data_IF_751266178164
#
_entry.id   IF_751266178164
#
_cell.length_a   1.000
_cell.length_b   1.000
_cell.length_c   1.000
_cell.angle_alpha   90.00
_cell.angle_beta   90.00
_cell.angle_gamma   90.00
#
_symmetry.space_group_name_H-M   'P 1'
#
loop_
_entity.id
_entity.type
_entity.pdbx_description
1 polymer ?
#
# COMPACT_ATOMS: atom_id res chain seq x y z
N UNK A 1 -34.01 -20.49 14.52
CA UNK A 1 -32.60 -20.73 14.32
C UNK A 1 -32.38 -19.47 13.38
N UNK A 2 -32.30 -18.24 14.49
CA UNK A 2 -32.16 -16.67 13.28
C UNK A 2 -30.41 -16.93 12.24
N UNK A 3 -30.95 -17.32 11.37
CA UNK A 3 -29.70 -17.03 10.27
C UNK A 3 -29.25 -15.49 10.58
N UNK A 4 -28.20 -15.08 11.64
CA UNK A 4 -27.22 -14.00 11.24
C UNK A 4 -27.27 -13.94 9.71
N UNK A 5 -27.42 -12.76 9.09
CA UNK A 5 -27.30 -12.18 8.25
C UNK A 5 -25.85 -11.65 8.35
N UNK A 6 -24.71 -12.49 8.06
CA UNK A 6 -23.28 -11.92 8.47
C UNK A 6 -22.96 -10.76 7.10
N UNK A 7 -23.34 -9.38 6.88
CA UNK A 7 -23.02 -8.87 6.51
C UNK A 7 -21.49 -8.75 5.68
N UNK A 8 -21.55 -8.51 4.42
CA UNK A 8 -20.50 -9.23 3.62
C UNK A 8 -19.34 -7.56 3.87
N UNK A 9 -18.27 -8.24 4.48
CA UNK A 9 -17.15 -6.90 4.70
C UNK A 9 -17.20 -5.76 3.41
N UNK A 10 -17.20 -4.49 3.79
CA UNK A 10 -16.51 -3.31 3.18
C UNK A 10 -15.35 -3.29 3.16
N UNK A 11 -14.49 -3.26 2.14
CA UNK A 11 -13.18 -3.46 1.36
C UNK A 11 -13.29 -1.32 1.19
N UNK A 12 -12.32 -0.91 2.20
CA UNK A 12 -12.03 0.37 1.88
C UNK A 12 -10.31 0.69 1.56
N UNK A 13 -9.88 1.18 -0.06
CA UNK A 13 -8.93 0.91 -0.90
C UNK A 13 -8.64 2.58 -0.48
N UNK A 14 -7.54 2.51 -0.01
CA UNK A 14 -6.77 3.65 0.94
C UNK A 14 -5.46 4.14 -0.24
N UNK A 15 -5.43 5.47 -0.73
CA UNK A 15 -4.76 5.55 -1.72
C UNK A 15 -4.00 7.09 -1.20
N UNK A 16 -2.25 7.25 -0.80
CA UNK A 16 -1.72 8.64 -0.42
C UNK A 16 -1.56 9.05 -1.73
N UNK A 17 -1.50 10.20 -1.73
CA UNK A 17 -1.10 10.64 -3.40
C UNK A 17 -0.47 12.31 -3.00
N UNK A 18 0.48 12.06 -3.29
CA UNK A 18 1.14 13.82 -3.40
C UNK A 18 1.71 14.09 -4.96
N UNK A 19 0.97 15.10 -5.65
CA UNK A 19 1.58 15.57 -7.17
C UNK A 19 1.10 14.35 -8.13
N UNK A 20 0.12 13.62 -7.88
CA UNK A 20 -0.02 12.54 -9.01
C UNK A 20 -0.98 12.74 -9.91
N UNK A 21 -0.98 13.36 -10.45
CA UNK A 21 -2.34 14.13 -11.36
C UNK A 21 -1.87 13.42 -12.60
N UNK A 22 -0.80 13.06 -13.04
CA UNK A 22 -0.37 12.15 -14.18
C UNK A 22 -1.25 11.07 -14.25
N UNK A 23 -0.99 10.30 -13.15
CA UNK A 23 -1.25 8.74 -12.66
C UNK A 23 -2.00 8.07 -12.15
N UNK A 24 -2.97 8.95 -11.26
CA UNK A 24 -4.12 8.96 -10.68
C UNK A 24 -5.15 8.36 -11.16
N UNK A 25 -5.10 9.05 -12.50
CA UNK A 25 -6.17 8.38 -13.37
C UNK A 25 -6.36 7.16 -13.90
N UNK A 26 -4.96 6.54 -14.24
CA UNK A 26 -4.97 5.31 -14.68
C UNK A 26 -5.11 4.32 -13.14
N UNK A 27 -4.43 4.40 -12.78
CA UNK A 27 -4.68 3.65 -10.70
C UNK A 27 -5.92 3.66 -10.44
N UNK A 28 -6.81 4.84 -10.60
CA UNK A 28 -7.85 4.15 -9.85
C UNK A 28 -8.59 3.89 -10.92
N UNK A 29 -8.69 3.94 -12.36
CA UNK A 29 -9.38 3.18 -13.54
C UNK A 29 -9.30 1.50 -13.42
N UNK A 30 -7.62 1.25 -12.97
CA UNK A 30 -7.50 0.02 -12.97
C UNK A 30 -8.02 -0.94 -11.22
N UNK A 31 -7.96 -0.14 -10.35
CA UNK A 31 -8.69 -0.52 -9.04
C UNK A 31 -9.91 -0.75 -9.34
N UNK A 32 -11.37 0.00 -10.33
CA UNK A 32 -12.09 -0.37 -10.37
C UNK A 32 -12.20 -1.19 -11.12
N UNK A 33 -11.58 -1.60 -12.29
CA UNK A 33 -11.45 -2.89 -13.17
C UNK A 33 -11.19 -4.39 -12.19
N UNK A 34 -10.09 -4.22 -11.47
CA UNK A 34 -9.89 -4.76 -10.46
C UNK A 34 -10.56 -5.17 -9.52
N UNK A 35 -11.44 -4.55 -9.23
CA UNK A 35 -12.69 -4.42 -7.98
C UNK A 35 -13.73 -5.21 -8.49
N UNK A 36 -13.77 -5.41 -9.79
CA UNK A 36 -15.23 -6.55 -10.23
C UNK A 36 -15.53 -7.69 -9.86
N UNK A 37 -14.55 -8.05 -9.31
CA UNK A 37 -13.97 -9.52 -8.55
C UNK A 37 -14.57 -9.29 -7.46
N UNK A 38 -14.35 -8.11 -6.85
CA UNK A 38 -15.53 -7.98 -5.48
C UNK A 38 -16.84 -8.10 -5.47
N UNK A 39 -17.45 -7.26 -6.70
CA UNK A 39 -18.95 -7.28 -7.47
C UNK A 39 -19.33 -8.41 -7.15
N UNK A 40 -18.95 -9.21 -8.26
CA UNK A 40 -18.83 -10.59 -8.07
C UNK A 40 -19.38 -11.65 -7.01
N UNK A 41 -18.56 -11.10 -6.33
CA UNK A 41 -18.74 -11.86 -5.14
C UNK A 41 -19.20 -11.39 -3.94
N UNK A 42 -20.26 -9.93 -4.29
CA UNK A 42 -20.93 -9.02 -3.53
C UNK A 42 -20.44 -8.69 -2.28
N UNK A 43 -19.14 -8.62 -2.17
CA UNK A 43 -18.08 -7.55 -1.35
C UNK A 43 -18.03 -6.13 -1.74
N UNK A 44 -18.55 -5.11 -1.01
CA UNK A 44 -19.19 -4.03 -1.43
C UNK A 44 -17.58 -3.01 -0.98
N UNK A 45 -17.24 -1.98 -1.66
CA UNK A 45 -15.98 -1.53 -1.74
C UNK A 45 -15.93 0.26 -1.79
N UNK A 46 -14.89 0.76 -1.22
CA UNK A 46 -15.00 2.58 -1.71
C UNK A 46 -13.28 2.66 -1.86
N UNK A 47 -13.02 3.96 -2.35
CA UNK A 47 -11.96 4.33 -2.79
C UNK A 47 -12.05 5.88 -1.66
N UNK A 48 -10.81 6.02 -1.07
CA UNK A 48 -10.79 7.15 -0.21
C UNK A 48 -8.94 7.51 -0.68
N UNK A 49 -9.24 8.58 -1.52
CA UNK A 49 -7.38 9.46 -1.80
C UNK A 49 -7.34 10.19 -0.71
N UNK A 50 -5.96 10.08 0.30
CA UNK A 50 -5.50 11.46 1.01
C UNK A 50 -4.54 11.89 0.17
N UNK A 51 -5.06 13.53 -0.32
CA UNK A 51 -4.10 14.46 -1.10
C UNK A 51 -3.07 15.11 -0.13
N UNK A 52 -1.88 14.50 -0.21
CA UNK A 52 -0.62 14.75 1.19
C UNK A 52 -0.46 16.08 0.90
N UNK A 53 -0.75 17.29 0.47
CA UNK A 53 -0.40 18.60 0.30
C UNK A 53 0.13 18.89 -1.21
N UNK A 54 -0.79 17.94 -2.38
CA UNK A 54 -0.39 18.74 -3.69
C UNK A 54 -0.31 20.26 -3.94
N UNK A 55 0.26 19.95 -4.92
CA UNK A 55 0.45 21.63 -5.67
C UNK A 55 -0.24 21.56 -7.16
N UNK A 56 -0.72 20.38 -8.04
CA UNK A 56 -0.99 20.14 -8.95
C UNK A 56 -2.61 19.80 -8.88
N UNK A 57 -3.45 19.30 -9.94
CA UNK A 57 -5.14 18.61 -10.13
C UNK A 57 -5.08 17.53 -9.45
N UNK A 58 -4.31 16.53 -8.43
CA UNK A 58 -4.00 15.33 -7.68
C UNK A 58 -5.80 15.46 -7.19
N UNK A 59 -5.87 16.26 -6.17
CA UNK A 59 -7.06 16.51 -5.43
C UNK A 59 -8.64 16.08 -5.89
N UNK A 60 -8.55 17.22 -7.67
CA UNK A 60 -9.51 17.42 -8.37
C UNK A 60 -9.53 16.16 -8.89
N UNK A 61 -8.93 16.12 -9.09
CA UNK A 61 -9.15 14.34 -10.40
C UNK A 61 -9.21 13.21 -9.56
N UNK A 62 -9.04 12.75 -8.52
CA UNK A 62 -9.37 11.83 -7.67
C UNK A 62 -11.11 12.17 -7.66
N UNK A 63 -11.48 13.54 -7.07
CA UNK A 63 -12.97 13.74 -7.17
C UNK A 63 -13.56 13.19 -8.05
N UNK A 64 -13.09 13.83 -9.48
CA UNK A 64 -13.71 13.45 -10.63
C UNK A 64 -13.93 11.94 -11.30
N UNK A 65 -13.29 11.01 -10.45
CA UNK A 65 -13.17 9.84 -10.09
C UNK A 65 -13.96 9.07 -9.29
N UNK A 66 -14.76 9.54 -8.33
CA UNK A 66 -15.60 9.29 -7.88
C UNK A 66 -15.15 8.70 -5.94
N UNK A 67 -14.11 9.00 -5.72
CA UNK A 67 -12.88 8.88 -4.98
C UNK A 67 -13.34 9.66 -3.77
N UNK A 68 -13.49 9.11 -2.40
CA UNK A 68 -13.86 10.64 -1.06
C UNK A 68 -12.21 10.72 -1.10
N UNK A 69 -12.31 12.27 -0.89
CA UNK A 69 -10.80 13.23 -1.03
C UNK A 69 -10.62 13.58 0.36
N UNK A 70 -9.83 13.38 1.38
CA UNK A 70 -9.27 13.98 2.43
C UNK A 70 -7.94 14.76 2.62
N UNK A 71 -7.53 15.82 2.91
CA UNK A 71 -6.63 16.43 2.97
C UNK A 71 -5.44 16.44 4.17
N UNK A 72 -4.46 16.03 3.92
CA UNK A 72 -3.37 16.03 5.26
C UNK A 72 -2.07 16.86 4.55
N UNK A 73 -1.79 17.88 5.56
CA UNK A 73 -1.19 19.08 5.25
C UNK A 73 0.56 18.58 5.30
N UNK A 74 1.14 17.66 5.98
CA UNK A 74 1.95 17.41 6.23
C UNK A 74 2.95 16.23 5.56
N UNK A 75 3.01 16.32 4.08
CA UNK A 75 3.67 15.76 3.17
C UNK A 75 4.32 14.54 4.19
N UNK A 76 3.84 13.37 4.49
CA UNK A 76 4.90 12.41 4.88
C UNK A 76 3.43 11.49 4.44
N UNK A 77 4.51 10.13 4.05
CA UNK A 77 3.35 9.29 3.63
C UNK A 77 2.38 8.02 4.57
N UNK A 78 3.09 8.18 5.87
CA UNK A 78 2.50 7.34 6.98
C UNK A 78 1.25 8.18 7.34
N UNK A 79 1.53 9.46 7.57
CA UNK A 79 0.00 10.68 7.63
C UNK A 79 -0.81 10.41 6.15
N UNK A 80 -0.27 10.76 5.22
CA UNK A 80 -1.49 10.35 4.59
C UNK A 80 -2.26 9.10 4.72
N UNK A 81 -1.36 7.94 4.56
CA UNK A 81 -2.11 6.37 4.76
C UNK A 81 -3.13 6.95 5.98
N UNK A 82 -2.56 7.28 7.60
CA UNK A 82 -3.46 7.44 8.43
C UNK A 82 -4.50 8.45 8.19
N UNK A 83 -4.51 9.11 7.73
CA UNK A 83 -5.69 10.31 7.17
C UNK A 83 -6.69 9.77 6.56
N UNK A 84 -6.40 8.81 5.73
CA UNK A 84 -7.26 7.91 4.60
C UNK A 84 -7.69 7.06 5.46
N UNK A 85 -6.84 6.44 6.09
CA UNK A 85 -7.86 5.43 6.84
C UNK A 85 -9.09 5.50 7.95
N UNK A 86 -8.67 7.27 8.29
CA UNK A 86 -9.82 7.57 9.63
C UNK A 86 -11.11 8.08 9.28
N UNK A 87 -11.14 8.08 7.74
CA UNK A 87 -12.21 8.33 6.79
C UNK A 87 -12.75 7.21 6.35
N UNK A 88 -12.08 6.38 6.23
CA UNK A 88 -12.67 4.97 5.88
C UNK A 88 -13.40 4.23 6.47
N UNK A 89 -14.22 3.98 6.18
CA UNK A 89 -16.04 2.95 6.07
C UNK A 89 -15.28 1.55 6.50
N UNK A 90 -14.82 0.77 5.89
CA UNK A 90 -14.26 -0.62 5.42
C UNK A 90 -14.27 -1.64 7.11
N UNK A 91 -14.01 -3.09 7.06
CA UNK A 91 -13.64 -3.71 7.88
C UNK A 91 -12.31 -4.26 6.86
N UNK A 92 -12.16 -3.84 6.12
CA UNK A 92 -10.52 -4.32 5.70
C UNK A 92 -10.25 -2.78 4.97
N UNK A 93 -9.20 -2.68 5.47
CA UNK A 93 -8.05 -1.48 4.51
C UNK A 93 -7.21 -2.44 3.17
N UNK A 94 -7.22 -1.26 2.52
CA UNK A 94 -6.16 -2.08 1.54
C UNK A 94 -5.54 -0.47 1.04
N UNK A 95 -4.36 -0.68 1.48
CA UNK A 95 -3.31 0.70 1.18
C UNK A 95 -2.20 0.25 -0.60
N UNK A 96 -2.88 1.00 -1.41
CA UNK A 96 -2.44 1.28 -2.47
C UNK A 96 -1.39 2.30 -3.08
N UNK A 97 -0.57 2.45 -3.27
CA UNK A 97 0.31 3.72 -3.62
C UNK A 97 -0.45 4.22 -5.37
N UNK A 98 0.04 5.56 -5.83
CA UNK A 98 -0.70 6.04 -6.61
C UNK A 98 -0.57 6.07 -7.88
N UNK A 99 0.38 5.35 -8.15
CA UNK A 99 1.26 4.63 -9.27
C UNK A 99 1.10 2.97 -9.87
N UNK A 100 0.20 2.50 -8.90
CA UNK A 100 0.12 0.87 -8.86
C UNK A 100 -0.78 0.63 -9.28
N UNK A 101 -0.59 -0.58 -9.94
CA UNK A 101 -2.51 -0.98 -10.74
C UNK A 101 -2.34 -3.27 -9.72
N UNK A 102 -3.69 -2.85 -9.24
CA UNK A 102 -3.59 -4.76 -9.03
C UNK A 102 -4.32 -5.25 -10.20
N UNK A 103 -4.34 -6.43 -9.83
CA UNK A 103 -4.53 -6.94 -11.20
C UNK A 103 -5.98 -8.17 -10.14
N UNK A 104 -6.70 -8.28 -11.05
CA UNK A 104 -8.02 -8.39 -10.35
C UNK A 104 -7.97 -9.50 -9.67
N UNK A 105 -7.03 -11.07 -10.14
CA UNK A 105 -6.48 -11.74 -9.60
C UNK A 105 -5.94 -11.71 -8.08
N UNK A 106 -5.14 -10.71 -7.89
CA UNK A 106 -4.59 -10.24 -6.54
C UNK A 106 -5.53 -10.05 -5.27
N UNK A 107 -6.75 -9.57 -5.80
CA UNK A 107 -7.93 -8.86 -5.25
C UNK A 107 -8.70 -10.27 -4.94
N UNK A 108 -8.93 -11.51 -5.83
CA UNK A 108 -9.43 -12.66 -5.82
C UNK A 108 -8.68 -13.30 -4.60
N UNK A 109 -7.26 -13.75 -4.76
CA UNK A 109 -6.51 -13.85 -3.59
C UNK A 109 -6.14 -13.69 -2.69
N UNK A 110 -6.76 -12.36 -2.79
CA UNK A 110 -6.99 -10.89 -1.22
C UNK A 110 -8.10 -12.08 -0.42
N UNK A 111 -9.01 -11.48 -1.19
CA UNK A 111 -10.28 -12.41 -0.75
C UNK A 111 -10.52 -13.26 -0.41
N UNK A 112 -10.19 -14.66 -0.78
CA UNK A 112 -9.96 -16.31 -0.09
C UNK A 112 -8.79 -15.79 1.09
N UNK A 113 -7.61 -15.05 1.20
CA UNK A 113 -6.99 -15.21 2.70
C UNK A 113 -8.08 -14.59 3.21
N UNK A 114 -8.92 -13.80 3.11
CA UNK A 114 -10.06 -12.75 4.05
C UNK A 114 -10.92 -14.13 4.72
N UNK A 115 -11.45 -14.73 3.50
CA UNK A 115 -12.69 -15.45 3.62
C UNK A 115 -12.23 -16.63 4.77
N UNK A 116 -10.89 -16.92 4.82
CA UNK A 116 -10.14 -18.20 5.42
C UNK A 116 -10.68 -17.77 7.45
N UNK A 117 -11.03 -16.57 7.73
CA UNK A 117 -11.23 -15.64 8.91
C UNK A 117 -9.80 -16.29 9.74
N UNK A 118 -8.48 -16.57 9.20
CA UNK A 118 -7.43 -16.51 10.37
C UNK A 118 -6.36 -15.25 9.73
N UNK A 119 -6.96 -14.57 8.82
CA UNK A 119 -5.84 -13.41 8.58
C UNK A 119 -6.09 -12.39 9.04
N UNK A 120 -4.68 -10.80 9.84
CA UNK A 120 -4.88 -10.38 10.04
C UNK A 120 -4.68 -9.29 9.12
N UNK A 121 -4.04 -9.68 7.78
CA UNK A 121 -3.43 -8.19 7.12
C UNK A 121 -2.32 -9.11 6.15
N UNK A 122 -1.95 -8.76 5.59
CA UNK A 122 -0.55 -8.65 4.29
C UNK A 122 -0.46 -7.78 3.55
N UNK A 123 0.44 -8.38 2.66
CA UNK A 123 0.83 -7.88 1.47
C UNK A 123 1.07 -8.55 0.06
N UNK A 124 1.40 -8.02 -0.75
CA UNK A 124 1.53 -9.42 -2.18
C UNK A 124 2.82 -8.71 -2.45
N UNK A 125 3.91 -9.84 -3.55
CA UNK A 125 4.89 -9.41 -4.32
C UNK A 125 4.35 -8.42 -4.67
N UNK A 126 5.75 -8.12 -5.49
CA UNK A 126 5.40 -6.59 -6.73
C UNK A 126 6.03 -7.28 -8.10
N UNK A 127 5.77 -6.75 -8.90
CA UNK A 127 6.42 -6.70 -10.42
C UNK A 127 6.53 -5.11 -10.97
N UNK A 128 7.17 -4.54 -11.67
CA UNK A 128 7.31 -3.58 -12.35
C UNK A 128 6.58 -3.28 -14.19
N UNK A 129 6.18 -2.61 -14.28
CA UNK A 129 5.21 -1.78 -15.20
C UNK A 129 6.12 -1.57 -16.60
N UNK A 130 7.56 -1.81 -16.44
CA UNK A 130 8.74 -2.21 -17.39
C UNK A 130 9.86 -2.59 -17.15
N UNK A 131 10.40 -3.38 -18.55
CA UNK A 131 11.62 -3.76 -18.18
C UNK A 131 12.99 -3.31 -17.72
N UNK A 132 13.27 -3.85 -16.78
CA UNK A 132 14.33 -3.27 -15.72
C UNK A 132 15.72 -4.21 -16.09
N UNK A 133 16.62 -3.15 -15.88
CA UNK A 133 18.19 -4.11 -16.28
C UNK A 133 18.48 -4.86 -15.14
N UNK A 134 18.83 -5.98 -15.67
CA UNK A 134 19.24 -7.46 -14.80
C UNK A 134 19.41 -7.48 -13.64
N UNK A 135 20.23 -6.36 -12.81
CA UNK A 135 20.40 -5.72 -11.55
C UNK A 135 19.17 -5.41 -10.50
N UNK A 136 18.44 -4.91 -11.30
CA UNK A 136 17.58 -4.15 -10.57
C UNK A 136 16.09 -5.19 -10.25
N UNK A 137 16.16 -6.31 -11.58
CA UNK A 137 15.19 -7.19 -11.60
C UNK A 137 15.52 -8.73 -10.45
N UNK A 138 16.79 -8.81 -10.21
CA UNK A 138 17.89 -9.06 -9.38
C UNK A 138 17.57 -8.74 -7.79
N UNK A 139 17.68 -7.71 -7.38
CA UNK A 139 17.27 -7.01 -6.64
C UNK A 139 15.86 -7.32 -6.01
N UNK A 140 14.72 -6.76 -7.06
CA UNK A 140 13.60 -7.03 -6.79
C UNK A 140 13.19 -8.47 -6.60
N UNK A 141 13.78 -9.47 -7.08
CA UNK A 141 13.42 -11.18 -6.80
C UNK A 141 13.82 -11.15 -5.31
N UNK A 142 14.95 -10.61 -4.94
CA UNK A 142 15.64 -11.08 -3.53
C UNK A 142 14.90 -10.28 -2.50
N UNK A 143 14.09 -8.88 -2.75
CA UNK A 143 13.16 -8.30 -1.88
C UNK A 143 11.56 -9.22 -2.20
N UNK A 144 11.21 -9.58 -3.10
CA UNK A 144 10.14 -10.86 -3.03
C UNK A 144 10.45 -11.93 -2.24
N UNK A 145 11.40 -12.29 -2.29
CA UNK A 145 11.70 -13.88 -1.49
C UNK A 145 11.83 -13.11 0.41
N UNK A 146 12.30 -12.32 0.50
CA UNK A 146 12.68 -11.61 1.76
C UNK A 146 11.35 -11.02 2.45
N UNK A 147 10.18 -10.59 1.49
CA UNK A 147 9.35 -10.00 2.08
C UNK A 147 8.21 -11.50 2.19
N UNK A 148 8.32 -12.70 1.64
CA UNK A 148 7.69 -13.63 1.61
C UNK A 148 8.71 -14.59 3.17
N UNK A 149 9.26 -14.62 3.30
CA UNK A 149 10.30 -15.42 4.42
C UNK A 149 9.95 -14.38 5.86
N UNK A 150 10.26 -13.14 5.78
CA UNK A 150 9.71 -12.38 6.71
C UNK A 150 8.63 -11.66 7.20
N UNK A 151 7.65 -12.25 6.29
CA UNK A 151 6.51 -11.56 6.27
C UNK A 151 6.24 -10.18 6.51
N UNK A 152 7.24 -9.23 5.98
CA UNK A 152 6.67 -8.20 5.42
C UNK A 152 6.12 -7.40 4.37
N UNK A 153 5.42 -6.58 4.09
CA UNK A 153 4.25 -6.08 3.17
C UNK A 153 5.25 -5.18 2.74
N UNK A 154 5.50 -5.01 1.39
CA UNK A 154 5.91 -3.84 0.53
C UNK A 154 4.87 -2.26 0.75
N UNK A 155 5.15 -1.60 0.21
CA UNK A 155 4.74 -0.09 0.68
C UNK A 155 3.75 -0.10 -0.22
N UNK A 156 3.52 -0.66 -1.27
CA UNK A 156 2.55 -0.42 -2.60
C UNK A 156 1.39 -0.79 -2.39
N UNK A 157 1.41 -2.11 -1.76
CA UNK A 157 0.03 -2.99 -1.05
C UNK A 157 0.23 -3.44 -0.25
N UNK A 158 -0.80 -2.91 0.92
CA UNK A 158 -0.55 -3.42 2.51
C UNK A 158 -2.08 -3.57 2.75
N UNK A 159 -2.62 -5.12 3.03
CA UNK A 159 -3.79 -5.06 3.21
C UNK A 159 -4.19 -5.05 5.34
N UNK A 160 -4.87 -5.15 5.92
CA UNK A 160 -5.66 -5.14 6.93
C UNK A 160 -6.86 -4.95 7.62
N UNK A 161 -7.01 -5.88 8.67
CA UNK A 161 -8.02 -6.22 9.34
C UNK A 161 -8.09 -4.20 9.83
N UNK A 162 -9.34 -3.50 10.00
CA UNK A 162 -9.69 -2.08 10.28
C UNK A 162 -9.24 -2.39 11.69
N UNK A 163 -10.25 -2.79 12.72
CA UNK A 163 -9.93 -2.97 13.94
C UNK A 163 -8.47 -3.33 14.29
N UNK A 164 -7.66 -4.11 13.92
CA UNK A 164 -6.30 -4.55 14.09
C UNK A 164 -5.66 -3.11 13.88
N UNK A 165 -5.72 -2.49 12.66
CA UNK A 165 -5.06 -1.54 12.26
C UNK A 165 -4.80 -0.27 12.95
N UNK A 166 -6.19 -0.39 13.48
CA UNK A 166 -6.53 0.82 14.74
C UNK A 166 -5.93 0.31 16.27
N UNK A 167 -5.87 -0.66 16.11
CA UNK A 167 -5.77 -1.18 17.91
C UNK A 167 -4.10 -1.18 17.66
N UNK A 168 -3.18 -1.33 16.67
CA UNK A 168 -1.72 -1.00 16.69
C UNK A 168 -1.69 0.81 16.63
N UNK A 169 -2.57 1.69 16.39
CA UNK A 169 -2.14 2.87 16.42
C UNK A 169 -1.25 2.58 15.11
N UNK A 170 -2.18 2.30 13.47
CA UNK A 170 -1.62 2.62 12.38
C UNK A 170 -0.31 2.70 12.05
N UNK A 171 0.40 3.29 10.69
CA UNK A 171 1.52 3.37 10.33
C UNK A 171 1.96 4.34 11.39
N UNK A 172 3.72 4.03 11.76
CA UNK A 172 4.43 4.89 12.27
C UNK A 172 4.93 6.41 11.73
N UNK A 173 4.38 7.68 12.87
CA UNK A 173 4.83 8.68 12.06
C UNK A 173 6.02 8.90 12.22
N UNK A 174 7.13 7.92 13.12
CA UNK A 174 8.29 8.78 13.62
C UNK A 174 9.74 8.03 12.40
N UNK A 175 9.00 7.68 11.18
CA UNK A 175 10.02 7.20 10.21
C UNK A 175 9.67 7.55 8.89
N UNK A 176 10.60 8.34 8.03
CA UNK A 176 9.96 8.68 6.47
C UNK A 176 10.35 7.39 5.50
N UNK A 177 10.35 6.40 5.74
CA UNK A 177 10.64 4.87 5.31
C UNK A 177 10.63 3.79 6.10
N UNK A 178 10.12 2.56 5.06
CA UNK A 178 9.77 1.18 5.95
C UNK A 178 8.81 1.32 7.05
N UNK A 179 8.00 2.30 7.05
CA UNK A 179 6.92 2.01 7.90
C UNK A 179 5.60 1.26 7.50
N UNK A 180 6.30 0.78 6.71
CA UNK A 180 4.98 -1.00 6.44
C UNK A 180 5.72 -1.35 6.77
N UNK A 181 6.92 -2.09 7.17
CA UNK A 181 7.88 -3.11 7.69
C UNK A 181 7.60 -2.87 9.49
N UNK A 182 7.36 -1.73 9.75
CA UNK A 182 7.14 -1.71 11.28
C UNK A 182 5.12 -1.80 11.57
N UNK A 183 4.40 -1.48 10.70
CA UNK A 183 2.91 -1.87 10.43
C UNK A 183 2.68 -3.79 10.23
N UNK A 184 3.53 -3.78 9.53
CA UNK A 184 3.96 -5.58 9.50
C UNK A 184 3.92 -6.01 10.57
N UNK A 185 5.30 -5.56 11.50
CA UNK A 185 5.66 -6.16 12.53
C UNK A 185 4.64 -6.17 14.17
N UNK A 186 4.03 -5.20 13.81
CA UNK A 186 2.94 -4.56 14.74
C UNK A 186 1.65 -5.59 14.44
N UNK A 187 1.06 -5.89 13.53
CA UNK A 187 -0.30 -6.47 12.79
C UNK A 187 -0.20 -7.97 13.52
N UNK A 188 1.74 -8.34 13.19
CA UNK A 188 1.73 -9.95 13.01
C UNK A 188 1.58 -10.28 14.91
N UNK A 189 2.27 -9.02 15.76
CA UNK A 189 2.21 -9.31 17.26
C UNK A 189 0.99 -9.36 17.94
N UNK A 190 -0.11 -8.58 17.40
CA UNK A 190 -1.53 -8.28 17.40
C UNK A 190 -2.39 -9.20 16.83
N UNK A 191 -2.08 -9.84 15.86
CA UNK A 191 -2.50 -11.50 15.33
C UNK A 191 -1.92 -12.64 16.48
N UNK A 192 -0.82 -12.12 16.71
CA UNK A 192 -0.56 -14.04 17.38
C UNK A 192 -1.47 -14.34 18.83
N UNK A 193 -1.88 -13.22 19.05
CA UNK A 193 -2.75 -13.80 20.40
C UNK A 193 -3.95 -14.05 19.99
N UNK A 194 -4.26 -13.84 18.69
CA UNK A 194 -6.07 -14.11 18.59
C UNK A 194 -5.65 -15.28 17.68
N UNK A 195 -4.35 -16.20 17.68
CA UNK A 195 -4.42 -17.21 16.29
C UNK A 195 -4.49 -16.59 14.74
N UNK A 196 -4.32 -15.29 14.68
CA UNK A 196 -4.47 -14.89 12.85
C UNK A 196 -2.95 -14.61 12.35
N UNK A 197 -3.01 -14.76 11.33
CA UNK A 197 -1.26 -14.65 10.80
C UNK A 197 -1.89 -13.29 9.48
N UNK A 198 -0.31 -12.97 9.71
CA UNK A 198 -0.16 -12.33 8.51
C UNK A 198 0.48 -12.94 7.14
N UNK A 199 0.00 -12.84 5.74
CA UNK A 199 0.13 -13.52 4.67
C UNK A 199 0.63 -12.34 3.54
N UNK A 200 1.56 -12.71 2.92
CA UNK A 200 2.67 -12.34 1.38
C UNK A 200 1.10 -13.12 0.47
N UNK A 201 0.71 -12.30 -0.44
CA UNK A 201 -0.06 -12.69 -1.50
C UNK A 201 1.30 -12.86 -2.40
N UNK A 202 1.11 -14.32 -3.52
CA UNK A 202 1.90 -14.19 -4.08
C UNK A 202 1.27 -15.42 -5.92
N UNK A 203 0.49 -15.39 -5.62
CA UNK A 203 -0.13 -15.53 -7.25
C UNK A 203 -0.66 -14.59 -8.11
N UNK A 204 -0.41 -13.76 -7.35
CA UNK A 204 -0.60 -12.55 -8.71
C UNK A 204 0.20 -11.00 -8.09
N UNK A 205 1.43 -10.73 -9.10
CA UNK A 205 1.82 -10.11 -8.06
C UNK A 205 1.58 -8.36 -8.35
N UNK A 206 1.47 -7.64 -7.79
CA UNK A 206 1.11 -6.23 -7.77
C UNK A 206 1.96 -5.58 -9.03
N UNK A 207 1.77 -4.84 -9.84
CA UNK A 207 2.53 -4.19 -10.97
C UNK A 207 2.65 -2.65 -10.09
N UNK A 208 3.65 -2.35 -10.42
CA UNK A 208 3.97 -0.73 -9.46
C UNK A 208 5.03 0.00 -10.81
N UNK A 209 4.66 1.29 -10.65
CA UNK A 209 5.37 1.82 -11.76
C UNK A 209 7.51 1.81 -11.33
N UNK A 210 7.31 2.02 -12.75
CA UNK A 210 9.30 1.70 -12.59
C UNK A 210 9.89 3.52 -12.63
N UNK A 211 8.81 4.20 -12.37
CA UNK A 211 9.23 5.56 -12.62
C UNK A 211 9.96 6.44 -12.05
N UNK A 212 10.56 5.83 -10.79
CA UNK A 212 11.52 6.52 -10.21
C UNK A 212 13.10 6.37 -10.40
N UNK A 213 13.45 4.56 -10.60
CA UNK A 213 13.96 4.09 -11.57
C UNK A 213 14.69 4.94 -12.52
N UNK A 214 13.80 5.35 -12.93
CA UNK A 214 13.90 6.26 -14.64
C UNK A 214 14.40 8.01 -14.37
N UNK A 215 13.19 8.49 -13.29
CA UNK A 215 13.92 9.69 -12.73
C UNK A 215 14.97 10.10 -12.08
N UNK A 216 15.94 9.33 -11.48
CA UNK A 216 17.27 9.56 -10.49
C UNK A 216 18.21 9.07 -11.46
N UNK A 217 19.38 9.03 -11.15
CA UNK A 217 20.41 8.95 -11.28
C UNK A 217 20.90 7.78 -10.79
N UNK A 218 21.61 6.93 -11.72
CA UNK A 218 22.31 5.66 -10.97
C UNK A 218 23.31 5.78 -9.28
N UNK A 219 23.52 7.38 -9.91
CA UNK A 219 24.35 7.51 -8.21
C UNK A 219 23.28 7.92 -6.80
N UNK A 220 22.34 8.41 -7.30
CA UNK A 220 20.99 8.58 -6.25
C UNK A 220 20.59 7.22 -5.90
N UNK A 221 20.28 6.40 -6.84
CA UNK A 221 19.54 5.12 -6.72
C UNK A 221 20.64 4.44 -5.60
N UNK A 222 21.65 4.23 -5.61
CA UNK A 222 23.14 3.51 -5.34
C UNK A 222 22.89 4.33 -3.75
N UNK A 223 22.84 5.40 -3.39
CA UNK A 223 23.05 5.67 -2.25
C UNK A 223 21.70 5.57 -1.70
N UNK A 224 20.69 5.62 -2.53
CA UNK A 224 19.32 5.25 -1.38
C UNK A 224 19.30 3.92 -1.67
N UNK A 225 19.71 2.82 -1.92
CA UNK A 225 20.14 1.39 -1.94
C UNK A 225 21.21 1.67 -0.74
N UNK A 226 22.08 1.93 -0.42
CA UNK A 226 23.69 1.82 0.45
C UNK A 226 22.70 2.49 1.92
N UNK A 227 21.72 3.46 1.64
CA UNK A 227 21.32 3.87 3.31
C UNK A 227 20.28 2.62 3.57
N UNK A 228 19.32 2.22 2.76
CA UNK A 228 18.38 1.20 2.94
C UNK A 228 19.03 -0.51 3.71
N UNK A 229 20.16 -0.47 3.09
CA UNK A 229 20.92 -2.07 3.65
C UNK A 229 21.95 -1.79 4.60
N UNK A 230 22.20 -0.61 5.08
CA UNK A 230 23.47 -0.43 5.78
C UNK A 230 23.22 0.41 7.22
N UNK A 231 22.82 1.33 6.60
CA UNK A 231 22.17 3.32 7.70
C UNK A 231 20.74 2.44 8.32
N UNK A 232 19.94 1.70 7.51
CA UNK A 232 18.59 2.33 7.91
C UNK A 232 18.01 2.37 9.35
N UNK A 233 18.63 1.34 10.35
CA UNK A 233 18.38 2.00 11.89
C UNK A 233 18.70 3.48 12.12
N UNK A 234 19.58 4.03 11.56
CA UNK A 234 20.02 5.56 11.57
C UNK A 234 19.31 6.53 10.93
N UNK A 235 19.12 6.48 9.88
CA UNK A 235 18.37 7.19 9.10
C UNK A 235 16.98 7.08 8.63
N UNK A 236 16.33 5.84 9.16
CA UNK A 236 14.67 5.90 8.57
C UNK A 236 14.18 6.76 9.42
N UNK A 237 14.70 7.74 10.19
CA UNK A 237 13.92 8.70 10.78
C UNK A 237 14.25 10.50 10.61
N UNK A 238 14.90 10.36 9.39
CA UNK A 238 15.38 11.56 8.85
C UNK A 238 15.21 11.81 7.10
N UNK A 239 14.28 12.44 7.03
CA UNK A 239 13.57 13.01 5.91
C UNK A 239 14.73 12.97 4.85
N UNK A 240 15.30 13.68 4.63
CA UNK A 240 16.45 14.23 3.52
C UNK A 240 17.05 13.19 3.59
N UNK A 241 16.96 11.77 3.99
CA UNK A 241 18.23 10.66 3.66
C UNK A 241 16.57 10.23 2.21
N UNK A 242 15.88 10.46 2.05
CA UNK A 242 14.58 9.23 1.66
C UNK A 242 14.03 10.80 0.60
N UNK A 243 14.85 11.37 -0.19
CA UNK A 243 14.21 12.51 -1.07
C UNK A 243 13.81 11.87 -2.09
N UNK A 244 13.68 10.32 -2.78
CA UNK A 244 13.18 10.17 -3.54
C UNK A 244 11.68 10.15 -3.59
N UNK A 245 11.26 10.11 -2.28
CA UNK A 245 9.86 10.04 -1.94
C UNK A 245 9.13 11.29 -1.84
N UNK A 246 9.98 12.29 -1.29
CA UNK A 246 9.40 13.87 -0.71
C UNK A 246 10.23 15.15 -1.73
N UNK A 247 11.07 14.73 -2.28
CA UNK A 247 11.10 15.79 -3.11
C UNK A 247 10.50 16.43 -4.51
N UNK A 248 9.22 15.74 -4.77
CA UNK A 248 8.30 16.36 -5.35
C UNK A 248 8.78 15.86 -7.14
N UNK A 249 9.67 15.37 -7.25
CA UNK A 249 10.19 14.83 -8.88
C UNK A 249 9.24 13.92 -9.45
N UNK A 250 7.93 14.09 -10.62
CA UNK A 250 6.86 13.79 -10.99
C UNK A 250 6.98 13.21 -12.36
#
# INVERSE_FOLDING_TARGET
VLHQIVSKPLISFIIPAFNEAKLLPETLAGIRCAADVLTVRNVAWEIVVCDNNSTDDTARIAEQHGARVVFEKVNQISRARNTGASIAAGDWFVFIDADSVPPGGLLEEMCDAMDSGRIVGGGAIMTMDAELHWFWMLWLRMWNRTSQLMKWAAGSFVYARADAFKAVGGFPLDCYTGEELVLSQKLKRWGRSRQLTFCILTGHPLKTSARKINLYSKTELLKTLFFSIFLYPFVRKRRGFWFMWYDGRR
#
